data_IF_964784786237
#
_entry.id   IF_964784786237
#
_cell.length_a   1.000
_cell.length_b   1.000
_cell.length_c   1.000
_cell.angle_alpha   90.00
_cell.angle_beta   90.00
_cell.angle_gamma   90.00
#
_symmetry.space_group_name_H-M   'P 1'
#
loop_
_entity.id
_entity.type
_entity.pdbx_description
1 polymer ?
#
# COMPACT_ATOMS: atom_id res chain seq x y z
N UNK A 1 -11.13 -0.40 -13.49
CA UNK A 1 -10.52 0.43 -12.75
C UNK A 1 -9.01 0.48 -12.87
N UNK A 2 -8.67 1.97 -12.63
CA UNK A 2 -7.04 1.48 -12.68
C UNK A 2 -6.54 1.71 -11.43
N UNK A 3 -4.86 1.05 -11.27
CA UNK A 3 -4.45 0.85 -10.22
C UNK A 3 -2.98 1.39 -10.89
N UNK A 4 -2.11 1.88 -9.72
CA UNK A 4 -1.06 2.75 -10.06
C UNK A 4 -0.36 2.38 -8.81
N UNK A 5 0.62 1.83 -9.19
CA UNK A 5 1.73 1.36 -7.78
C UNK A 5 2.64 2.74 -7.69
N UNK A 6 2.05 3.43 -6.46
CA UNK A 6 2.91 4.75 -6.18
C UNK A 6 4.15 4.81 -5.32
N UNK A 7 4.44 3.52 -5.23
CA UNK A 7 5.86 2.82 -4.14
C UNK A 7 6.02 1.43 -4.45
N UNK A 8 6.48 1.01 -4.27
CA UNK A 8 6.41 -0.61 -4.05
C UNK A 8 7.76 -1.18 -3.07
N UNK A 9 8.47 -0.08 -2.28
CA UNK A 9 9.72 -0.45 -1.77
C UNK A 9 9.63 -0.62 -0.39
N UNK A 10 10.06 -1.51 0.60
CA UNK A 10 9.85 -1.26 2.29
C UNK A 10 10.25 0.26 2.57
N UNK A 11 10.22 -0.22 4.47
CA UNK A 11 9.63 1.04 5.42
C UNK A 11 11.13 2.13 5.04
N UNK A 12 12.17 1.57 4.14
CA UNK A 12 13.24 2.18 4.28
C UNK A 12 13.39 3.04 2.39
N UNK A 13 12.74 2.65 1.83
CA UNK A 13 12.67 2.61 0.43
C UNK A 13 13.67 2.33 -0.30
N UNK A 14 14.11 2.70 -1.67
CA UNK A 14 15.66 2.37 -2.24
C UNK A 14 15.45 3.22 -3.54
N UNK A 15 17.06 3.56 -3.23
CA UNK A 15 18.29 3.67 -2.66
C UNK A 15 17.95 3.27 -1.09
N UNK A 16 18.43 3.16 0.05
CA UNK A 16 18.88 3.39 1.20
C UNK A 16 19.92 4.03 1.55
N UNK A 17 19.81 5.23 1.90
CA UNK A 17 20.76 6.74 2.78
C UNK A 17 21.90 5.63 2.98
N UNK A 18 23.20 5.97 2.48
CA UNK A 18 24.44 5.71 2.41
C UNK A 18 24.74 4.25 2.03
N UNK A 19 23.70 3.64 1.32
CA UNK A 19 23.83 2.25 1.25
C UNK A 19 25.08 2.24 -0.23
N UNK A 20 26.07 1.39 -0.55
CA UNK A 20 26.97 1.08 -2.06
C UNK A 20 26.38 -0.34 -2.87
N UNK A 21 25.41 -0.86 -2.25
CA UNK A 21 25.09 -2.11 -2.53
C UNK A 21 25.12 -1.71 -4.94
N UNK A 22 25.22 -3.24 -5.22
CA UNK A 22 24.27 -2.80 -6.87
C UNK A 22 23.12 -2.18 -6.80
N UNK A 23 22.55 -2.90 -5.97
CA UNK A 23 20.87 -2.33 -6.24
C UNK A 23 20.44 -0.92 -5.89
N UNK A 24 21.13 -0.23 -4.66
CA UNK A 24 21.30 0.98 -4.36
C UNK A 24 21.77 2.10 -5.63
N UNK A 25 22.50 1.61 -6.51
CA UNK A 25 23.65 2.26 -7.24
C UNK A 25 23.35 1.98 -8.98
N UNK A 26 22.15 0.72 -8.84
CA UNK A 26 21.57 0.42 -10.26
C UNK A 26 21.10 1.96 -11.03
N UNK A 27 21.30 1.79 -12.27
CA UNK A 27 20.72 3.02 -13.17
C UNK A 27 19.44 2.06 -13.70
N UNK A 28 18.97 1.44 -13.27
CA UNK A 28 17.80 0.63 -13.69
C UNK A 28 16.80 1.73 -12.74
N UNK A 29 15.55 2.51 -13.42
CA UNK A 29 14.54 3.29 -12.43
C UNK A 29 13.64 1.68 -11.46
N UNK A 30 13.55 0.67 -12.06
CA UNK A 30 12.98 -0.06 -11.66
C UNK A 30 13.67 -0.53 -9.90
N UNK A 31 14.08 -0.56 -9.89
CA UNK A 31 15.44 -0.55 -8.70
C UNK A 31 15.06 0.47 -8.21
N UNK A 32 14.64 1.54 -8.09
CA UNK A 32 14.69 2.99 -7.50
C UNK A 32 12.76 2.79 -6.99
N UNK A 33 12.76 2.78 -5.63
CA UNK A 33 11.36 2.09 -4.63
C UNK A 33 10.84 3.33 -3.47
N UNK A 34 10.34 4.13 -4.04
CA UNK A 34 9.22 4.90 -2.56
C UNK A 34 8.65 4.01 -1.79
N UNK A 35 8.50 4.18 -0.87
CA UNK A 35 7.99 3.40 -0.08
C UNK A 35 6.75 2.84 -0.63
N UNK A 36 5.59 1.86 0.02
CA UNK A 36 4.38 0.97 -0.41
C UNK A 36 3.49 1.81 -0.43
N UNK A 37 2.81 1.95 -1.37
CA UNK A 37 1.67 2.49 -1.25
C UNK A 37 1.09 2.47 -2.89
N UNK A 38 -0.52 2.71 -3.06
CA UNK A 38 -1.37 2.35 -4.34
C UNK A 38 -2.38 3.40 -4.22
N UNK A 39 -3.00 4.15 -5.69
CA UNK A 39 -3.96 4.63 -6.08
C UNK A 39 -4.53 3.94 -7.03
N UNK A 40 -6.16 3.80 -6.32
CA UNK A 40 -6.92 3.01 -6.77
C UNK A 40 -7.83 4.45 -7.70
N UNK A 41 -8.27 4.38 -9.06
CA UNK A 41 -8.89 5.20 -9.78
C UNK A 41 -9.89 4.44 -10.42
N UNK A 42 -11.33 5.30 -10.58
CA UNK A 42 -12.62 4.80 -11.28
C UNK A 42 -13.19 6.10 -11.33
N UNK A 43 -14.59 6.34 -11.30
CA UNK A 43 -15.27 7.56 -10.59
C UNK A 43 -14.79 8.22 -9.20
N UNK A 44 -14.25 7.21 -8.11
CA UNK A 44 -13.71 7.39 -7.33
C UNK A 44 -11.93 7.41 -7.53
N UNK A 45 -11.18 8.41 -6.60
CA UNK A 45 -9.79 8.48 -6.12
C UNK A 45 -9.28 7.75 -5.09
N UNK A 46 -8.48 6.97 -4.69
CA UNK A 46 -8.41 6.48 -3.40
C UNK A 46 -6.92 6.07 -3.20
N UNK A 47 -6.07 6.31 -2.29
CA UNK A 47 -4.79 5.90 -1.86
C UNK A 47 -4.64 5.29 -0.89
N UNK A 48 -4.07 3.76 -0.60
CA UNK A 48 -4.18 2.67 0.23
C UNK A 48 -3.15 2.83 0.82
N UNK A 49 -2.60 3.66 1.94
CA UNK A 49 -1.63 4.35 2.74
C UNK A 49 -0.82 5.26 2.16
N UNK A 50 -0.87 6.12 3.21
CA UNK A 50 0.39 7.70 2.83
C UNK A 50 1.43 7.14 3.21
N UNK A 51 2.21 6.82 2.65
CA UNK A 51 3.47 6.94 2.82
C UNK A 51 4.56 8.08 3.45
N UNK A 52 5.26 8.12 3.71
CA UNK A 52 6.47 9.01 3.93
C UNK A 52 6.89 10.14 2.81
N UNK A 53 6.01 8.97 1.27
CA UNK A 53 6.97 9.48 -0.05
C UNK A 53 5.32 10.05 -0.47
N UNK A 54 4.55 10.40 0.25
CA UNK A 54 3.02 10.76 -0.72
C UNK A 54 2.68 11.87 -1.19
N UNK A 55 3.99 12.92 -0.38
CA UNK A 55 3.58 14.48 -1.69
C UNK A 55 4.49 14.33 -2.59
N UNK A 56 5.76 13.66 -2.95
CA UNK A 56 6.09 13.25 -4.06
C UNK A 56 5.73 12.34 -5.47
N UNK A 57 5.03 11.31 -4.50
CA UNK A 57 4.18 10.47 -5.31
C UNK A 57 2.78 11.04 -6.11
N UNK A 58 2.10 12.21 -5.20
CA UNK A 58 1.20 12.54 -5.67
C UNK A 58 1.69 13.78 -6.94
N UNK A 59 2.51 14.39 -6.84
CA UNK A 59 3.23 15.39 -7.81
C UNK A 59 3.56 14.18 -9.14
N UNK A 60 4.54 13.42 -8.91
CA UNK A 60 4.74 12.67 -9.80
C UNK A 60 3.89 12.22 -10.82
N UNK A 61 3.17 12.09 -9.70
CA UNK A 61 1.97 10.98 -10.90
C UNK A 61 0.52 11.81 -11.33
N UNK A 62 1.26 13.17 -10.74
CA UNK A 62 0.01 14.25 -11.15
C UNK A 62 -1.45 14.13 -11.07
N UNK A 63 -1.59 13.70 -9.07
CA UNK A 63 -2.73 13.11 -9.07
C UNK A 63 -3.47 14.62 -8.28
N UNK A 64 -4.69 14.99 -8.84
CA UNK A 64 -5.59 16.25 -8.63
C UNK A 64 -6.50 15.81 -7.94
N UNK A 65 -6.92 15.25 -7.79
CA UNK A 65 -8.53 14.68 -6.92
C UNK A 65 -8.04 13.24 -6.35
N UNK A 66 -8.81 13.48 -4.56
CA UNK A 66 -8.38 12.64 -3.84
C UNK A 66 -9.94 12.78 -3.01
N UNK A 67 -10.62 11.30 -3.11
CA UNK A 67 -11.64 10.73 -2.22
C UNK A 67 -11.81 10.89 -0.88
N UNK A 68 -10.79 9.75 -0.65
CA UNK A 68 -10.59 9.21 0.01
C UNK A 68 -8.59 8.62 0.43
N UNK A 69 -8.90 8.19 1.96
CA UNK A 69 -7.43 7.48 2.30
C UNK A 69 -7.94 6.28 2.87
N UNK A 70 -7.30 4.67 2.79
CA UNK A 70 -7.72 3.86 3.16
C UNK A 70 -6.40 3.02 3.90
N UNK A 71 -6.15 3.13 5.11
CA UNK A 71 -4.69 2.36 5.66
C UNK A 71 -5.12 0.79 6.23
N UNK A 72 -3.55 0.20 6.08
CA UNK A 72 -3.36 -1.02 6.24
C UNK A 72 -3.89 -1.57 7.27
N UNK A 73 -2.38 -0.76 7.47
CA UNK A 73 -2.00 -0.44 9.51
C UNK A 73 -1.02 0.85 9.80
N UNK A 74 -0.99 1.17 10.86
CA UNK A 74 -0.35 2.07 11.54
C UNK A 74 0.94 2.46 11.52
N UNK A 75 2.00 1.77 11.23
CA UNK A 75 3.27 1.82 10.85
C UNK A 75 3.64 3.35 10.13
N UNK A 76 4.84 3.76 10.17
CA UNK A 76 5.27 4.85 9.94
C UNK A 76 5.24 5.36 8.64
N UNK A 77 5.77 4.18 8.20
CA UNK A 77 6.13 4.32 6.13
C UNK A 77 5.08 4.06 5.92
N UNK A 78 3.63 3.71 6.17
CA UNK A 78 2.43 3.54 5.54
C UNK A 78 1.68 5.18 6.40
N UNK A 79 1.55 5.61 6.99
CA UNK A 79 1.07 6.71 7.60
C UNK A 79 1.52 7.98 7.62
N UNK A 80 3.00 8.34 7.92
CA UNK A 80 3.64 9.93 8.01
C UNK A 80 3.20 10.52 6.44
N UNK A 81 2.69 10.29 5.85
CA UNK A 81 2.32 11.58 4.68
C UNK A 81 1.24 12.24 4.85
N UNK A 82 0.36 11.53 6.01
CA UNK A 82 -1.26 12.04 6.25
C UNK A 82 -1.30 13.59 6.20
N UNK A 83 -0.23 14.34 6.80
CA UNK A 83 -0.22 15.38 6.24
C UNK A 83 -0.37 16.34 5.62
N UNK A 84 -0.09 16.01 4.24
CA UNK A 84 0.51 16.07 2.76
C UNK A 84 -0.54 15.91 2.25
N UNK A 85 -1.96 15.47 3.20
CA UNK A 85 -3.67 15.62 2.14
C UNK A 85 -4.22 17.03 2.13
N UNK A 86 -3.69 17.99 2.77
CA UNK A 86 -4.45 19.49 3.01
C UNK A 86 -4.36 20.02 1.25
N UNK A 87 -3.53 20.56 0.43
CA UNK A 87 -3.87 20.58 -0.66
C UNK A 87 -5.04 19.77 -1.39
N UNK A 88 -5.50 18.55 -1.21
CA UNK A 88 -6.62 18.25 -1.48
C UNK A 88 -8.33 18.62 -0.95
N UNK A 89 -7.79 19.00 0.00
CA UNK A 89 -9.07 19.93 1.19
C UNK A 89 -9.34 20.99 0.65
N UNK A 90 -7.95 21.96 0.14
CA UNK A 90 -8.32 23.37 -0.72
C UNK A 90 -9.40 23.08 -1.75
N UNK A 91 -8.36 22.35 -2.92
CA UNK A 91 -9.23 22.02 -4.09
C UNK A 91 -10.85 21.39 -4.07
N UNK A 92 -10.80 20.35 -3.07
CA UNK A 92 -12.12 20.07 -3.48
C UNK A 92 -13.46 20.53 -2.58
N UNK A 93 -12.47 21.57 -1.45
CA UNK A 93 -13.73 22.37 0.17
C UNK A 93 -14.16 21.04 0.77
N UNK A 94 -13.56 19.86 1.18
CA UNK A 94 -14.20 19.16 1.65
C UNK A 94 -12.99 18.34 2.56
N UNK A 95 -13.72 17.80 3.82
CA UNK A 95 -12.97 17.19 4.68
C UNK A 95 -12.19 15.88 3.63
N UNK A 96 -11.80 15.22 3.89
CA UNK A 96 -11.01 13.82 3.39
C UNK A 96 -11.22 12.79 4.11
N UNK A 97 -12.08 12.15 4.67
CA UNK A 97 -12.44 10.38 5.02
C UNK A 97 -11.07 9.51 4.96
N UNK A 98 -10.11 9.27 6.11
CA UNK A 98 -9.13 8.02 6.04
C UNK A 98 -10.02 7.05 7.32
N UNK A 99 -9.68 5.70 6.44
CA UNK A 99 -10.38 4.41 7.00
C UNK A 99 -9.50 3.65 7.00
N UNK A 100 -9.83 3.24 8.52
CA UNK A 100 -8.54 2.08 8.96
C UNK A 100 -9.47 1.15 9.86
N UNK A 101 -8.91 0.16 11.04
CA UNK A 101 -8.94 -0.39 12.01
C UNK A 101 -9.05 0.52 12.65
N UNK A 102 -10.03 0.42 14.24
CA UNK A 102 -9.75 1.43 15.26
C UNK A 102 -8.63 1.49 15.74
N UNK A 103 -7.79 0.53 15.91
CA UNK A 103 -6.29 0.50 16.49
C UNK A 103 -5.77 1.32 15.60
N UNK A 104 -5.35 1.38 14.31
CA UNK A 104 -4.95 2.36 13.07
C UNK A 104 -5.42 3.65 13.31
N UNK A 105 -6.41 3.56 13.55
CA UNK A 105 -6.77 5.29 13.72
C UNK A 105 -6.87 5.64 14.73
N UNK A 106 -6.89 5.39 15.85
CA UNK A 106 -6.09 5.27 17.37
C UNK A 106 -4.82 5.97 17.61
N UNK A 107 -3.73 5.34 16.60
CA UNK A 107 -2.54 6.03 16.27
C UNK A 107 -2.15 6.70 15.52
N UNK A 108 -3.16 6.72 14.44
CA UNK A 108 -2.98 8.15 13.47
C UNK A 108 -3.36 8.89 14.31
N UNK A 109 -4.74 8.98 15.45
CA UNK A 109 -4.81 10.00 15.92
C UNK A 109 -3.80 10.69 17.07
N UNK A 110 -3.29 9.67 17.53
CA UNK A 110 -2.06 10.15 18.83
C UNK A 110 -0.45 10.56 17.62
N UNK A 111 -0.22 10.31 16.92
CA UNK A 111 0.59 10.79 16.07
C UNK A 111 0.58 12.50 15.27
N UNK A 112 -0.40 12.22 14.59
CA UNK A 112 -1.01 13.46 14.09
C UNK A 112 -2.38 14.10 15.30
N UNK A 113 -1.75 14.43 16.29
CA UNK A 113 -2.51 15.33 17.35
C UNK A 113 -2.96 16.38 16.98
N UNK A 114 -1.87 17.24 16.29
CA UNK A 114 -2.43 19.05 15.52
C UNK A 114 -3.55 18.85 14.23
N UNK A 115 -3.91 17.55 13.69
CA UNK A 115 -4.53 18.15 12.75
C UNK A 115 -6.00 17.38 13.92
N UNK A 116 -6.60 17.21 14.84
CA UNK A 116 -7.33 16.65 15.59
C UNK A 116 -7.96 17.13 16.79
N UNK A 117 -6.65 18.33 17.78
CA UNK A 117 -7.13 19.46 18.49
C UNK A 117 -8.30 20.17 17.67
N UNK A 118 -8.45 21.40 19.09
CA UNK A 118 -9.33 22.18 18.69
C UNK A 118 -8.38 23.32 17.43
N UNK A 119 -8.41 23.93 16.93
CA UNK A 119 -7.72 24.60 15.60
C UNK A 119 -7.79 26.01 15.95
N UNK A 120 -6.69 26.12 16.21
CA UNK A 120 -6.21 28.01 16.98
C UNK A 120 -5.96 28.63 15.35
N UNK A 121 -5.59 27.72 14.26
CA UNK A 121 -5.25 28.84 13.07
C UNK A 121 -5.95 27.15 11.66
N UNK A 122 -5.84 28.50 10.85
CA UNK A 122 -6.16 27.52 9.17
C UNK A 122 -4.92 27.04 8.92
N UNK A 123 -5.03 25.77 7.79
CA UNK A 123 -3.66 25.18 7.03
C UNK A 123 -3.44 24.25 7.48
N UNK A 124 -4.58 23.55 8.39
CA UNK A 124 -4.12 22.06 8.54
C UNK A 124 -4.75 21.21 7.51
N UNK A 125 -4.27 19.84 7.18
CA UNK A 125 -5.35 18.63 6.57
C UNK A 125 -6.93 18.71 7.53
N UNK A 126 -7.75 18.50 6.95
CA UNK A 126 -9.41 18.42 7.13
C UNK A 126 -9.38 17.12 7.00
N UNK A 127 -9.78 15.67 7.95
CA UNK A 127 -9.76 14.24 8.12
C UNK A 127 -10.55 14.27 8.88
N UNK A 128 -11.28 12.94 8.60
CA UNK A 128 -12.34 12.62 8.86
C UNK A 128 -11.95 10.89 8.95
N UNK A 129 -11.53 10.26 10.33
CA UNK A 129 -11.37 9.09 10.94
C UNK A 129 -12.47 8.26 11.00
N UNK A 130 -12.88 7.36 10.27
CA UNK A 130 -13.57 6.16 10.24
C UNK A 130 -13.61 4.87 10.52
N UNK A 131 -13.80 4.12 10.92
CA UNK A 131 -13.47 2.77 11.41
C UNK A 131 -13.61 2.31 10.07
N UNK A 132 -13.39 1.11 9.72
CA UNK A 132 -14.02 -0.03 9.05
C UNK A 132 -14.25 -0.95 10.31
N UNK A 133 -16.10 -1.19 9.57
CA UNK A 133 -16.67 -2.14 10.41
C UNK A 133 -16.70 -3.11 9.55
N UNK A 134 -16.79 -3.43 8.05
CA UNK A 134 -17.52 -3.97 7.27
C UNK A 134 -16.55 -3.67 5.94
N UNK A 135 -17.62 -4.26 4.69
CA UNK A 135 -17.52 -3.89 3.47
C UNK A 135 -17.46 -2.35 3.52
N UNK A 136 -16.29 -1.76 2.71
CA UNK A 136 -16.30 -0.23 2.72
C UNK A 136 -16.38 0.15 0.85
N UNK A 137 -17.68 1.09 0.97
CA UNK A 137 -17.99 2.04 -0.28
C UNK A 137 -17.47 3.35 -0.58
N UNK A 138 -16.66 3.17 -1.66
CA UNK A 138 -15.89 5.02 -1.77
C UNK A 138 -16.51 5.17 -3.39
N UNK A 139 -17.66 5.58 -3.46
CA UNK A 139 -18.30 6.23 -4.88
C UNK A 139 -18.46 5.03 -5.86
N UNK A 140 -18.01 4.06 -6.09
CA UNK A 140 -18.19 2.79 -7.17
C UNK A 140 -17.17 1.90 -7.29
N UNK A 141 -16.32 1.77 -6.02
CA UNK A 141 -15.13 0.99 -5.63
C UNK A 141 -15.91 0.53 -4.39
N UNK A 142 -16.60 -0.61 -4.13
CA UNK A 142 -16.90 -1.76 -2.94
C UNK A 142 -15.57 -2.30 -2.98
N UNK A 143 -14.56 -2.24 -1.28
CA UNK A 143 -12.88 -2.76 -0.81
C UNK A 143 -13.94 -3.75 0.00
N UNK A 144 -13.57 -4.76 -0.22
CA UNK A 144 -13.71 -5.76 1.14
C UNK A 144 -12.45 -5.98 1.73
N UNK A 145 -12.39 -5.71 3.21
CA UNK A 145 -11.31 -5.70 4.47
C UNK A 145 -10.93 -7.48 4.71
N UNK A 146 -9.47 -7.83 4.11
CA UNK A 146 -8.93 -9.17 4.34
C UNK A 146 -8.33 -8.80 5.71
N UNK A 147 -8.12 -9.59 6.78
CA UNK A 147 -7.40 -9.76 7.32
C UNK A 147 -6.20 -10.48 7.14
N UNK A 148 -4.79 -10.05 7.66
CA UNK A 148 -3.74 -10.71 7.62
C UNK A 148 -2.96 -10.31 8.70
N UNK A 149 -1.24 -10.56 9.22
CA UNK A 149 -0.86 -10.85 10.18
C UNK A 149 0.59 -10.37 9.33
N UNK A 150 1.06 -8.98 9.88
CA UNK A 150 2.21 -9.08 10.05
C UNK A 150 3.31 -8.95 11.32
N UNK A 151 3.59 -10.20 11.69
CA UNK A 151 3.92 -11.05 12.86
C UNK A 151 3.07 -11.31 13.71
N UNK A 152 2.46 -10.39 14.54
CA UNK A 152 1.56 -10.53 15.63
C UNK A 152 0.43 -9.88 15.42
N UNK A 153 0.66 -8.38 14.54
CA UNK A 153 -0.21 -7.13 14.88
C UNK A 153 -0.86 -7.68 13.25
N UNK A 154 -2.34 -7.66 13.20
CA UNK A 154 -3.27 -7.41 12.68
C UNK A 154 -3.35 -6.44 11.56
N UNK A 155 -3.42 -6.65 10.04
CA UNK A 155 -3.20 -5.96 9.22
C UNK A 155 -4.44 -5.93 8.65
N UNK A 156 -4.60 -4.78 7.62
CA UNK A 156 -5.72 -4.71 6.58
C UNK A 156 -5.34 -4.83 5.10
N UNK A 157 -5.17 -6.15 4.02
CA UNK A 157 -5.43 -5.85 3.11
C UNK A 157 -7.23 -5.36 2.13
N UNK A 158 -7.15 -5.42 1.25
CA UNK A 158 -8.72 -5.21 0.81
C UNK A 158 -8.55 -6.02 -1.06
N UNK A 159 -9.95 -6.39 -0.99
CA UNK A 159 -10.13 -6.80 -2.32
C UNK A 159 -11.13 -5.71 -2.68
N UNK A 160 -11.62 -5.77 -4.55
CA UNK A 160 -12.06 -4.24 -5.17
C UNK A 160 -12.37 -5.61 -6.71
N UNK A 161 -13.40 -6.42 -6.47
CA UNK A 161 -13.77 -7.29 -7.26
C UNK A 161 -12.75 -8.32 -7.74
N UNK A 162 -11.93 -8.32 -9.08
CA UNK A 162 -11.13 -9.16 -9.25
C UNK A 162 -9.75 -9.02 -8.56
N UNK A 163 -9.74 -8.03 -8.12
CA UNK A 163 -8.46 -7.48 -7.78
C UNK A 163 -8.07 -7.62 -6.18
N UNK A 164 -6.96 -7.72 -5.92
CA UNK A 164 -6.91 -7.65 -4.05
C UNK A 164 -5.54 -7.16 -3.71
N UNK A 165 -5.61 -6.55 -3.09
CA UNK A 165 -3.56 -5.87 -2.36
C UNK A 165 -4.06 -6.51 -0.60
N UNK A 166 -2.33 -6.64 -0.39
CA UNK A 166 -1.87 -7.45 0.67
C UNK A 166 -0.55 -6.65 0.78
N UNK A 167 -0.36 -5.99 1.46
CA UNK A 167 0.97 -5.91 1.98
C UNK A 167 1.48 -5.65 3.57
N UNK A 168 2.78 -6.10 3.87
CA UNK A 168 3.49 -5.78 5.36
C UNK A 168 2.80 -7.30 5.70
N UNK A 169 2.74 -8.83 5.15
CA UNK A 169 1.93 -9.93 5.60
C UNK A 169 3.39 -11.27 5.89
N UNK A 170 2.73 -11.61 7.06
CA UNK A 170 3.55 -12.95 7.27
C UNK A 170 2.80 -14.02 7.04
N UNK A 171 1.45 -13.96 7.91
CA UNK A 171 0.58 -15.02 8.00
C UNK A 171 -0.60 -14.75 6.99
N UNK A 172 -1.45 -15.71 6.49
CA UNK A 172 -2.54 -15.37 6.17
C UNK A 172 -3.58 -15.98 5.99
N UNK A 173 -4.83 -15.66 7.44
CA UNK A 173 -5.74 -16.93 8.03
C UNK A 173 -6.25 -17.66 6.62
N UNK A 174 -7.19 -18.97 7.07
CA UNK A 174 -7.67 -19.74 6.32
C UNK A 174 -8.77 -19.20 5.97
N UNK A 175 -9.59 -18.07 6.39
CA UNK A 175 -10.60 -17.60 5.93
C UNK A 175 -10.76 -15.99 5.31
N UNK A 176 -9.14 -15.68 5.23
CA UNK A 176 -8.61 -14.77 4.35
C UNK A 176 -8.44 -15.18 2.99
N UNK A 177 -7.59 -16.81 3.07
CA UNK A 177 -7.67 -17.28 1.71
C UNK A 177 -9.02 -17.16 1.33
N UNK A 178 -9.91 -17.26 1.83
CA UNK A 178 -11.09 -17.80 1.28
C UNK A 178 -11.77 -16.70 0.51
N UNK A 179 -11.40 -15.48 1.17
CA UNK A 179 -11.86 -14.18 0.52
C UNK A 179 -10.71 -13.52 -0.55
N UNK A 180 -9.73 -14.29 -0.73
CA UNK A 180 -8.65 -13.91 -2.09
C UNK A 180 -9.13 -15.01 -2.75
N UNK A 181 -9.33 -16.09 -3.05
CA UNK A 181 -10.06 -16.87 -3.97
C UNK A 181 -10.91 -16.16 -5.16
N UNK A 182 -10.80 -16.34 -6.29
CA UNK A 182 -11.02 -16.27 -7.86
C UNK A 182 -10.51 -14.39 -8.09
N UNK A 183 -9.68 -13.93 -7.29
CA UNK A 183 -9.05 -12.45 -7.40
C UNK A 183 -8.19 -13.38 -9.20
N UNK A 184 -8.00 -12.02 -9.80
CA UNK A 184 -7.25 -12.48 -11.12
C UNK A 184 -6.19 -11.51 -11.30
N UNK A 185 -5.93 -10.56 -10.57
CA UNK A 185 -4.72 -9.59 -9.85
C UNK A 185 -4.64 -9.88 -8.25
N UNK A 186 -3.60 -9.75 -8.03
CA UNK A 186 -2.91 -9.91 -6.63
C UNK A 186 -1.51 -9.39 -6.37
N UNK A 187 -1.90 -7.90 -5.26
CA UNK A 187 -0.97 -7.80 -5.26
C UNK A 187 -0.53 -8.12 -3.61
N UNK A 188 0.71 -8.81 -3.61
CA UNK A 188 1.29 -9.69 -2.19
C UNK A 188 3.10 -8.60 -1.43
N UNK A 189 2.89 -8.83 -0.63
CA UNK A 189 4.57 -8.51 -0.16
C UNK A 189 5.50 -9.52 0.27
N UNK A 190 6.50 -9.12 -0.51
CA UNK A 190 7.65 -9.89 -1.17
C UNK A 190 8.86 -9.62 -0.60
N UNK A 191 9.50 -9.23 0.80
CA UNK A 191 10.22 -8.50 1.13
C UNK A 191 11.69 -8.31 0.48
N UNK A 192 12.52 -10.08 0.57
CA UNK A 192 13.23 -10.05 0.32
C UNK A 192 13.51 -11.54 -0.08
N UNK A 193 14.77 -12.40 -0.26
CA UNK A 193 14.79 -13.86 -0.62
C UNK A 193 15.06 -14.47 0.70
N UNK A 194 15.83 -14.21 1.72
CA UNK A 194 15.70 -14.79 2.91
C UNK A 194 14.25 -14.54 3.60
N UNK A 195 13.87 -15.50 4.73
CA UNK A 195 12.93 -15.68 5.35
C UNK A 195 12.63 -14.45 6.07
N UNK A 196 11.79 -13.58 7.00
CA UNK A 196 11.76 -13.08 7.69
C UNK A 196 10.63 -13.00 8.55
N UNK A 197 10.55 -12.41 9.92
CA UNK A 197 9.59 -12.83 11.18
C UNK A 197 8.17 -12.31 10.73
N UNK A 198 8.18 -11.26 10.09
CA UNK A 198 6.89 -10.22 9.62
C UNK A 198 6.71 -10.35 8.66
N UNK A 199 7.57 -10.44 7.37
CA UNK A 199 7.09 -10.60 6.23
C UNK A 199 7.33 -11.70 5.19
N UNK A 200 6.68 -11.62 4.24
CA UNK A 200 7.05 -12.60 3.72
C UNK A 200 8.07 -12.96 2.64
N UNK A 201 8.90 -13.89 2.28
CA UNK A 201 10.04 -13.99 1.56
C UNK A 201 9.41 -13.81 -0.02
N UNK A 202 10.12 -13.95 -1.20
CA UNK A 202 10.27 -14.27 -2.47
C UNK A 202 9.33 -15.26 -2.43
N UNK A 203 9.90 -16.29 -2.03
CA UNK A 203 9.13 -17.56 -2.02
C UNK A 203 8.12 -17.92 -1.38
N UNK A 204 7.97 -17.44 -0.22
CA UNK A 204 6.56 -17.47 0.75
C UNK A 204 5.56 -16.54 0.06
N UNK A 205 5.89 -15.61 -0.71
CA UNK A 205 4.96 -14.98 -1.29
C UNK A 205 4.09 -15.60 -2.61
N UNK A 206 5.42 -16.27 -3.73
CA UNK A 206 4.92 -17.01 -4.71
C UNK A 206 4.54 -18.18 -4.13
N UNK A 207 4.20 -18.76 -3.07
CA UNK A 207 3.56 -20.16 -2.51
C UNK A 207 2.12 -19.41 -2.41
N UNK A 208 2.25 -18.61 -1.39
CA UNK A 208 0.73 -17.85 -1.16
C UNK A 208 -0.05 -17.47 -2.41
N UNK A 209 0.66 -17.22 -3.43
CA UNK A 209 0.48 -16.74 -4.91
C UNK A 209 -0.52 -17.71 -5.78
N UNK A 210 0.25 -18.72 -5.64
CA UNK A 210 -0.30 -20.35 -6.04
C UNK A 210 -1.43 -20.95 -4.82
N UNK A 211 -1.72 -20.37 -4.47
CA UNK A 211 -2.64 -21.10 -3.70
C UNK A 211 -3.79 -20.42 -3.17
N UNK A 212 -3.54 -19.03 -3.56
CA UNK A 212 -4.98 -17.75 -3.99
C UNK A 212 -5.37 -18.32 -5.53
N UNK A 213 -4.09 -18.79 -6.46
CA UNK A 213 -4.48 -19.41 -7.69
C UNK A 213 -4.74 -17.79 -8.30
N UNK A 214 -4.19 -16.75 -8.43
CA UNK A 214 -4.82 -15.78 -9.22
C UNK A 214 -3.57 -15.72 -10.48
N UNK A 215 -4.54 -15.26 -11.76
CA UNK A 215 -3.78 -14.88 -12.49
C UNK A 215 -2.57 -14.53 -12.91
N UNK A 216 -2.27 -13.46 -12.39
CA UNK A 216 -1.06 -12.76 -11.86
C UNK A 216 -1.21 -12.07 -10.63
N UNK A 217 0.37 -12.27 -10.22
CA UNK A 217 0.43 -11.39 -9.21
C UNK A 217 1.38 -10.67 -9.25
N UNK A 218 1.57 -10.02 -8.14
CA UNK A 218 2.36 -8.58 -8.18
C UNK A 218 3.07 -8.03 -6.83
N UNK A 219 4.68 -8.39 -6.62
CA UNK A 219 4.85 -8.18 -5.03
C UNK A 219 5.48 -6.52 -5.22
N UNK A 220 5.72 -6.55 -3.97
CA UNK A 220 5.52 -5.11 -3.09
C UNK A 220 6.28 -4.98 -1.88
N UNK A 221 6.62 -3.79 -1.37
CA UNK A 221 7.32 -4.15 -0.33
C UNK A 221 8.52 -4.05 -0.10
N UNK A 222 9.54 -4.25 -1.45
CA UNK A 222 10.90 -4.77 -1.32
C UNK A 222 12.01 -4.11 -0.97
N UNK A 223 13.29 -4.91 -0.41
CA UNK A 223 14.20 -4.55 -0.02
C UNK A 223 15.46 -4.47 -0.73
N UNK A 224 16.43 -3.42 -0.65
CA UNK A 224 17.37 -3.18 -1.36
C UNK A 224 18.50 -4.45 -1.99
N UNK A 225 17.71 -5.76 -1.57
CA UNK A 225 18.40 -7.14 -1.39
C UNK A 225 18.11 -7.99 -2.89
N UNK A 226 16.85 -6.84 -3.09
CA UNK A 226 16.08 -7.54 -4.76
C UNK A 226 16.43 -6.24 -6.08
N UNK A 227 17.38 -7.36 -6.61
CA UNK A 227 17.22 -6.54 -7.80
C UNK A 227 16.12 -6.92 -9.01
N UNK A 228 15.39 -5.72 -9.88
CA UNK A 228 14.23 -6.01 -10.67
C UNK A 228 14.15 -6.94 -11.35
N UNK A 229 15.56 -7.40 -12.35
CA UNK A 229 15.50 -8.37 -13.33
C UNK A 229 16.21 -9.87 -12.76
N UNK A 230 16.58 -9.91 -11.71
CA UNK A 230 17.00 -10.91 -11.06
C UNK A 230 16.22 -11.69 -10.43
N UNK A 231 15.34 -10.67 -9.73
CA UNK A 231 13.87 -11.27 -8.66
C UNK A 231 12.85 -11.54 -9.74
N UNK A 232 12.87 -11.00 -10.75
CA UNK A 232 11.66 -11.76 -11.91
C UNK A 232 12.01 -12.74 -12.47
N UNK A 233 13.40 -13.05 -12.88
CA UNK A 233 13.86 -14.10 -13.08
C UNK A 233 13.62 -15.56 -11.91
N UNK A 234 13.60 -15.28 -11.12
CA UNK A 234 13.54 -16.25 -9.75
C UNK A 234 12.22 -16.35 -9.40
N UNK A 235 11.23 -15.98 -9.77
CA UNK A 235 9.85 -15.94 -9.76
C UNK A 235 9.48 -17.16 -10.49
N UNK A 236 8.00 -17.40 -10.49
CA UNK A 236 7.35 -18.14 -10.96
C UNK A 236 6.88 -17.62 -12.48
N UNK A 237 6.40 -17.94 -13.61
CA UNK A 237 5.59 -16.78 -14.70
C UNK A 237 4.57 -15.75 -14.05
N UNK A 238 3.91 -16.31 -13.36
CA UNK A 238 2.45 -15.68 -13.06
C UNK A 238 2.30 -14.83 -11.65
N UNK A 239 3.73 -15.05 -11.14
CA UNK A 239 4.62 -13.52 -9.88
C UNK A 239 5.58 -12.87 -10.61
N UNK A 240 5.32 -11.47 -10.75
CA UNK A 240 6.15 -10.51 -10.87
C UNK A 240 6.55 -9.67 -9.90
N UNK A 241 7.60 -8.74 -10.33
CA UNK A 241 7.69 -7.57 -8.82
C UNK A 241 7.14 -6.32 -9.43
N UNK A 242 6.80 -5.45 -9.06
CA UNK A 242 5.88 -4.32 -9.03
C UNK A 242 7.24 -3.27 -8.78
N UNK A 243 7.04 -1.96 -9.53
CA UNK A 243 7.97 -1.00 -9.92
C UNK A 243 7.10 0.22 -9.80
N UNK A 244 7.55 1.35 -9.08
CA UNK A 244 6.95 2.63 -9.12
C UNK A 244 6.58 3.11 -10.30
N UNK A 245 5.44 2.96 -10.56
CA UNK A 245 4.98 3.56 -12.27
C UNK A 245 3.74 2.45 -12.58
N UNK A 246 3.96 1.16 -11.97
CA UNK A 246 3.48 0.29 -12.88
C UNK A 246 1.84 0.71 -12.55
N UNK A 247 1.18 0.71 -13.67
CA UNK A 247 -0.35 1.13 -13.95
C UNK A 247 -0.70 -0.74 -14.56
N UNK A 248 -2.19 -1.01 -13.72
CA UNK A 248 -2.77 -2.05 -13.87
C UNK A 248 -4.35 -1.19 -14.62
N UNK A 249 -5.18 -1.59 -15.87
CA UNK A 249 -6.31 -1.67 -16.19
C UNK A 249 -7.14 -2.71 -15.55
N UNK A 250 -7.76 -2.78 -15.19
CA UNK A 250 -9.20 -3.88 -14.18
C UNK A 250 -10.23 -3.75 -14.83
#
# INVERSE_FOLDING_TARGET
>A
MKVTFLGTGTSRGVPIIGCQCRVCHSSDPRNHRLRTSILLQSKASIVIDTSVDFRSQMLRYGVKRLDAVVFTHSHADHILGLDDVYPFNIWSGTRIPAYGSEETLKEIKLTFRHLFEEKVYRGVSEIDLVPIEGNLRIGDLDLEPIQVFHGQLPVLGFRVGSFAYVTDVSHIPKESYDKLMGVDSLVLDGLRYEEHPTHFSLAQAADAAARVGAKETYLVHMTHDVDHEEGNAYLPDSVQLAYDGLVLEL
#
